data_IF_683038867178
#
_entry.id   IF_683038867178
#
_cell.length_a   1.000
_cell.length_b   1.000
_cell.length_c   1.000
_cell.angle_alpha   90.00
_cell.angle_beta   90.00
_cell.angle_gamma   90.00
#
_symmetry.space_group_name_H-M   'P 1'
#
loop_
_entity.id
_entity.type
_entity.pdbx_description
1 polymer ?
#
# COMPACT_ATOMS: atom_id res chain seq x y z
N UNK A 1 3.48 26.77 4.05
CA UNK A 1 2.25 25.59 4.29
C UNK A 1 3.05 24.54 4.77
N UNK A 2 2.14 24.34 6.07
CA UNK A 2 2.13 23.47 7.14
C UNK A 2 1.81 21.61 7.06
N UNK A 3 2.56 20.90 6.74
CA UNK A 3 2.13 19.50 6.65
C UNK A 3 2.37 18.55 7.77
N UNK A 4 1.73 17.63 7.59
CA UNK A 4 1.62 16.49 8.44
C UNK A 4 2.03 15.32 7.97
N UNK A 5 3.16 14.01 8.44
CA UNK A 5 3.15 13.07 7.66
C UNK A 5 2.87 12.13 8.86
N UNK A 6 2.60 10.63 8.17
CA UNK A 6 2.46 9.36 9.07
C UNK A 6 2.93 8.04 8.22
N UNK A 7 3.43 7.33 8.96
CA UNK A 7 4.29 6.49 8.21
C UNK A 7 3.33 5.11 8.30
N UNK A 8 3.67 4.03 7.27
CA UNK A 8 2.65 2.67 7.71
C UNK A 8 3.55 1.78 7.18
N UNK A 9 3.48 0.36 7.53
CA UNK A 9 4.24 -0.73 7.09
C UNK A 9 3.49 -1.97 6.94
N UNK A 10 3.64 -2.60 5.94
CA UNK A 10 3.16 -4.00 5.28
C UNK A 10 3.87 -4.62 4.11
N UNK A 11 3.61 -6.42 4.33
CA UNK A 11 3.98 -6.82 3.72
C UNK A 11 3.37 -7.19 2.08
N UNK A 12 3.97 -7.50 0.86
CA UNK A 12 3.67 -7.64 0.11
C UNK A 12 4.59 -8.67 -0.33
N UNK A 13 3.72 -9.96 -1.77
CA UNK A 13 4.62 -11.00 -2.07
C UNK A 13 4.83 -10.36 -3.77
N UNK A 14 5.86 -10.46 -4.36
CA UNK A 14 5.52 -10.99 -5.66
C UNK A 14 6.88 -11.27 -6.46
N UNK A 15 7.03 -11.46 -7.51
CA UNK A 15 8.32 -11.35 -8.91
C UNK A 15 8.48 -11.10 -9.65
N UNK A 16 9.86 -10.94 -10.11
CA UNK A 16 10.28 -10.27 -11.21
C UNK A 16 10.55 -10.57 -12.25
N UNK A 17 9.94 -11.07 -12.87
CA UNK A 17 9.41 -12.05 -14.29
C UNK A 17 10.80 -11.60 -15.30
N UNK A 18 11.27 -12.04 -15.73
CA UNK A 18 12.29 -11.23 -16.91
C UNK A 18 13.64 -11.42 -16.15
N UNK A 19 13.54 -11.40 -14.60
CA UNK A 19 14.59 -10.95 -13.79
C UNK A 19 15.96 -12.05 -14.13
N UNK A 20 17.31 -11.40 -13.60
CA UNK A 20 18.30 -13.18 -14.03
C UNK A 20 18.87 -13.65 -12.73
N UNK A 21 18.59 -13.24 -11.75
CA UNK A 21 18.50 -13.75 -10.65
C UNK A 21 17.75 -14.01 -9.53
N UNK A 22 17.45 -14.30 -8.11
CA UNK A 22 16.44 -14.70 -7.47
C UNK A 22 15.39 -14.01 -7.56
N UNK A 23 15.49 -12.66 -7.51
CA UNK A 23 14.36 -11.98 -7.18
C UNK A 23 13.11 -12.64 -8.86
N UNK A 24 13.35 -13.18 -10.02
CA UNK A 24 12.53 -13.90 -10.45
C UNK A 24 11.35 -15.06 -10.05
N UNK A 25 12.10 -15.45 -8.79
CA UNK A 25 11.19 -16.30 -7.98
C UNK A 25 10.54 -15.50 -6.95
N UNK A 26 8.93 -16.26 -6.84
CA UNK A 26 8.01 -15.45 -5.67
C UNK A 26 8.87 -15.42 -4.50
N UNK A 27 8.48 -14.28 -3.96
CA UNK A 27 9.30 -13.83 -2.19
C UNK A 27 8.36 -12.42 -2.46
N UNK A 28 9.11 -11.74 -0.95
CA UNK A 28 7.73 -10.32 -0.25
C UNK A 28 8.90 -9.97 -0.10
N UNK A 29 8.46 -8.72 0.70
CA UNK A 29 9.22 -7.08 1.25
C UNK A 29 8.18 -6.96 2.41
N UNK A 30 8.80 -6.20 3.49
CA UNK A 30 7.80 -4.98 3.75
C UNK A 30 8.01 -3.83 2.98
N UNK A 31 7.15 -3.28 3.01
CA UNK A 31 7.30 -1.96 2.08
C UNK A 31 6.98 -0.59 3.58
N UNK A 32 7.88 0.12 3.26
CA UNK A 32 7.33 1.37 4.50
C UNK A 32 7.02 2.58 3.37
N UNK A 33 4.91 3.12 3.71
CA UNK A 33 4.90 4.02 3.51
C UNK A 33 4.81 5.14 3.77
N UNK A 34 5.03 6.73 3.54
CA UNK A 34 5.03 7.92 4.11
C UNK A 34 4.09 8.57 3.35
N UNK A 35 2.98 8.92 4.14
CA UNK A 35 1.79 9.69 3.33
C UNK A 35 2.17 11.13 4.57
N UNK A 36 1.79 12.18 3.53
CA UNK A 36 2.05 13.64 3.86
C UNK A 36 1.23 14.37 3.25
N UNK A 37 0.12 14.96 3.99
CA UNK A 37 -0.71 16.27 3.76
C UNK A 37 -0.54 17.08 4.12
N UNK A 38 -0.49 18.32 2.77
CA UNK A 38 -0.03 19.78 3.54
C UNK A 38 -1.96 20.36 3.32
N UNK A 39 -1.43 21.45 3.67
CA UNK A 39 -2.84 22.32 3.71
C UNK A 39 -2.69 23.33 5.05
N UNK A 40 -4.05 24.54 5.01
CA UNK A 40 -4.70 25.19 5.90
C UNK A 40 -4.41 24.48 7.19
N UNK A 41 -4.86 25.21 8.57
CA UNK A 41 -5.03 24.35 9.83
C UNK A 41 -7.09 25.32 9.28
N UNK A 42 -7.33 23.87 10.05
CA UNK A 42 -8.63 23.87 10.56
C UNK A 42 -9.00 25.26 11.10
N UNK A 43 -9.57 26.17 10.97
CA UNK A 43 -9.95 27.80 11.75
C UNK A 43 -10.97 27.35 12.88
N UNK A 44 -11.95 26.46 13.50
CA UNK A 44 -12.79 26.40 14.17
C UNK A 44 -12.93 25.10 14.01
N UNK A 45 -14.24 24.46 15.05
CA UNK A 45 -14.37 23.39 14.73
C UNK A 45 -13.78 22.05 15.77
N UNK A 46 -13.95 20.85 15.70
CA UNK A 46 -13.18 19.78 16.84
C UNK A 46 -11.68 19.24 16.07
N UNK A 47 -11.50 20.21 14.94
CA UNK A 47 -10.42 19.70 14.45
C UNK A 47 -9.86 21.12 13.93
N UNK A 48 -10.17 22.02 14.94
CA UNK A 48 -9.09 23.91 14.67
C UNK A 48 -7.80 23.12 15.22
N UNK A 49 -6.67 24.19 14.57
CA UNK A 49 -5.45 24.25 14.41
C UNK A 49 -4.66 22.63 13.98
N UNK A 50 -5.58 21.90 12.99
CA UNK A 50 -5.04 21.10 12.34
C UNK A 50 -5.13 20.81 11.30
N UNK A 51 -4.49 20.40 10.44
CA UNK A 51 -4.41 20.13 8.98
C UNK A 51 -4.90 19.04 8.47
N UNK A 52 -5.37 17.82 9.33
CA UNK A 52 -5.74 16.97 9.40
C UNK A 52 -5.06 16.58 10.74
N UNK A 53 -6.71 15.70 11.44
CA UNK A 53 -6.51 14.37 12.23
C UNK A 53 -5.77 13.40 11.80
N UNK A 54 -4.93 13.11 12.61
CA UNK A 54 -4.35 11.34 12.56
C UNK A 54 -4.69 10.31 12.69
N UNK A 55 -5.88 10.60 12.70
CA UNK A 55 -6.79 9.23 12.78
C UNK A 55 -7.76 9.31 11.68
N UNK A 56 -8.23 10.60 11.71
CA UNK A 56 -9.12 10.58 10.18
C UNK A 56 -7.47 9.53 8.79
N UNK A 57 -6.41 10.40 8.90
CA UNK A 57 -5.87 9.63 8.18
C UNK A 57 -5.47 8.56 7.91
N UNK A 58 -5.12 8.29 9.01
CA UNK A 58 -4.95 6.43 9.44
C UNK A 58 -6.12 5.51 9.00
N UNK A 59 -6.98 6.00 9.46
CA UNK A 59 -8.23 5.30 8.38
C UNK A 59 -8.19 5.10 7.12
N UNK A 60 -8.56 6.36 6.88
CA UNK A 60 -8.07 6.93 4.89
C UNK A 60 -7.24 5.45 4.66
N UNK A 61 -6.04 6.19 4.82
CA UNK A 61 -4.71 5.01 4.55
C UNK A 61 -4.90 3.53 4.41
N UNK A 62 -5.31 3.73 5.65
CA UNK A 62 -5.32 1.59 6.07
C UNK A 62 -6.12 1.34 4.97
N UNK A 63 -7.63 1.53 5.29
CA UNK A 63 -8.99 1.04 4.39
C UNK A 63 -7.95 1.35 2.88
N UNK A 64 -8.04 1.78 2.08
CA UNK A 64 -7.65 2.28 0.84
C UNK A 64 -6.48 1.78 0.51
N UNK A 65 -5.42 1.70 1.11
CA UNK A 65 -4.32 1.82 0.77
C UNK A 65 -3.21 -0.10 1.55
N UNK A 66 -3.91 0.11 2.91
CA UNK A 66 -2.67 -0.84 3.50
C UNK A 66 -3.42 -2.15 3.69
N UNK A 67 -4.77 -2.47 4.11
CA UNK A 67 -5.91 -3.19 4.04
C UNK A 67 -5.79 -4.28 2.46
N UNK A 68 -5.60 -3.43 1.54
CA UNK A 68 -6.07 -4.09 0.21
C UNK A 68 -4.58 -4.73 -0.02
N UNK A 69 -3.50 -4.07 0.11
CA UNK A 69 -2.39 -4.29 -0.22
C UNK A 69 -1.58 -5.02 0.45
N UNK A 70 -1.64 -5.14 1.90
CA UNK A 70 -0.97 -5.74 2.70
C UNK A 70 -1.11 -7.57 2.75
N UNK A 71 -0.25 -8.56 2.59
CA UNK A 71 -0.52 -9.72 2.37
C UNK A 71 -0.89 -10.11 1.13
N UNK A 72 -1.03 -9.14 0.02
CA UNK A 72 -1.42 -9.43 -1.08
C UNK A 72 -0.21 -9.95 -2.02
N UNK A 73 -0.77 -10.56 -3.41
CA UNK A 73 0.35 -10.56 -4.25
C UNK A 73 0.33 -9.48 -5.29
N UNK A 74 1.54 -8.78 -5.48
CA UNK A 74 1.37 -7.85 -6.24
C UNK A 74 2.21 -8.35 -7.69
N UNK A 75 1.30 -8.40 -9.12
CA UNK A 75 1.67 -8.96 -9.91
C UNK A 75 1.30 -8.01 -11.25
N UNK A 76 2.50 -8.41 -12.02
CA UNK A 76 2.15 -7.06 -13.59
C UNK A 76 1.39 -8.05 -14.55
N UNK A 77 0.50 -7.19 -14.76
CA UNK A 77 -0.40 -7.70 -15.80
C UNK A 77 0.02 -7.48 -17.56
N UNK A 78 0.90 -7.69 -17.45
CA UNK A 78 1.79 -7.46 -18.56
C UNK A 78 2.97 -8.77 -19.02
N UNK A 79 2.85 -9.44 -17.33
CA UNK A 79 3.57 -10.69 -17.35
C UNK A 79 2.70 -11.67 -17.61
N UNK A 80 2.59 -13.35 -18.75
CA UNK A 80 1.66 -14.15 -18.97
C UNK A 80 1.90 -14.98 -17.70
N UNK A 81 3.40 -15.52 -17.00
CA UNK A 81 3.55 -16.28 -15.59
C UNK A 81 3.02 -15.49 -14.60
N UNK A 82 3.22 -14.55 -14.22
CA UNK A 82 2.65 -13.75 -12.68
C UNK A 82 1.25 -13.41 -12.90
N UNK A 83 0.37 -13.72 -13.87
CA UNK A 83 -0.81 -13.63 -14.42
C UNK A 83 -1.62 -14.58 -14.29
N UNK A 84 -0.29 -16.01 -14.53
CA UNK A 84 -0.88 -16.87 -14.54
C UNK A 84 -1.27 -17.67 -13.07
N UNK A 85 0.13 -17.19 -12.20
CA UNK A 85 -0.20 -17.25 -10.71
C UNK A 85 -1.25 -16.88 -10.06
N UNK A 86 -1.51 -15.74 -10.31
CA UNK A 86 -2.61 -14.65 -9.57
C UNK A 86 -3.96 -15.14 -9.86
N UNK A 87 -4.07 -15.64 -11.42
CA UNK A 87 -5.51 -16.74 -12.00
C UNK A 87 -5.60 -17.84 -10.59
N UNK A 88 -4.01 -18.48 -10.88
CA UNK A 88 -4.55 -20.05 -9.84
C UNK A 88 -4.28 -19.70 -8.33
N UNK A 89 -4.08 -18.65 -7.42
CA UNK A 89 -4.48 -18.27 -6.46
C UNK A 89 -6.01 -18.09 -5.95
N UNK A 90 -6.70 -17.30 -7.31
CA UNK A 90 -8.37 -17.04 -6.91
C UNK A 90 -9.16 -18.22 -7.49
N UNK A 91 -8.34 -19.28 -8.03
CA UNK A 91 -9.35 -20.63 -8.05
C UNK A 91 -9.16 -21.10 -6.80
N UNK A 92 -7.67 -21.07 -6.31
CA UNK A 92 -7.80 -22.19 -4.99
C UNK A 92 -8.76 -21.39 -4.10
N UNK A 93 -9.43 -19.75 -4.12
CA UNK A 93 -9.91 -19.05 -2.76
C UNK A 93 -11.09 -19.05 -3.35
N UNK A 94 -11.61 -19.87 -4.46
CA UNK A 94 -13.32 -19.90 -4.93
C UNK A 94 -14.26 -20.84 -4.81
#
# INVERSE_FOLDING_TARGET
>A
MLKIAKEFSFDIAHMLDGHDGKCRNLHGHTYRLQVEVGGPLHASGPKAGMVMDYADLKDIVKHHVVDPMDHAFLYDTGSPRECRVATLLQELDS
#
